data_IF_928728588524
#
_entry.id   IF_928728588524
#
_cell.length_a   1.000
_cell.length_b   1.000
_cell.length_c   1.000
_cell.angle_alpha   90.00
_cell.angle_beta   90.00
_cell.angle_gamma   90.00
#
_symmetry.space_group_name_H-M   'P 1'
#
loop_
_entity.id
_entity.type
_entity.pdbx_description
1 polymer ?
#
# COMPACT_ATOMS: atom_id res chain seq x y z
N UNK A 1 -9.22 -2.72 -13.66
CA UNK A 1 -8.00 -3.12 -12.81
C UNK A 1 -7.10 -4.50 -13.63
N UNK A 2 -5.82 -4.18 -13.88
CA UNK A 2 -4.78 -5.06 -14.67
C UNK A 2 -5.17 -5.75 -13.85
N UNK A 3 -4.39 -7.14 -14.08
CA UNK A 3 -3.92 -8.34 -12.89
C UNK A 3 -2.69 -7.68 -12.37
N UNK A 4 -1.54 -7.76 -12.67
CA UNK A 4 -0.41 -6.91 -12.28
C UNK A 4 -0.45 -6.05 -10.98
N UNK A 5 -1.39 -5.15 -11.35
CA UNK A 5 -1.90 -3.96 -10.64
C UNK A 5 -2.44 -4.77 -9.01
N UNK A 6 -3.26 -5.83 -9.49
CA UNK A 6 -4.32 -6.56 -8.44
C UNK A 6 -3.14 -7.11 -7.46
N UNK A 7 -2.05 -7.57 -8.42
CA UNK A 7 -1.32 -8.37 -7.70
C UNK A 7 -0.38 -7.65 -6.68
N UNK A 8 0.20 -6.27 -7.45
CA UNK A 8 1.02 -5.24 -6.68
C UNK A 8 0.06 -4.76 -5.18
N UNK A 9 -1.19 -4.33 -5.65
CA UNK A 9 -2.30 -4.02 -4.45
C UNK A 9 -2.30 -4.93 -3.15
N UNK A 10 -2.32 -6.37 -3.48
CA UNK A 10 -2.15 -7.17 -2.82
C UNK A 10 -0.71 -7.45 -1.65
N UNK A 11 -0.22 -7.50 -2.46
CA UNK A 11 1.23 -7.16 -1.92
C UNK A 11 1.97 -6.18 -0.97
N UNK A 12 1.25 -4.94 -1.34
CA UNK A 12 1.79 -4.26 -0.55
C UNK A 12 0.71 -4.00 1.04
N UNK A 13 -0.55 -4.61 0.48
CA UNK A 13 -1.51 -5.51 1.87
C UNK A 13 -0.49 -6.14 2.50
N UNK A 14 -0.18 -7.00 2.28
CA UNK A 14 0.48 -7.98 3.06
C UNK A 14 1.67 -7.56 3.71
N UNK A 15 2.55 -6.55 3.36
CA UNK A 15 3.92 -5.89 3.39
C UNK A 15 3.22 -5.39 4.40
N UNK A 16 2.39 -4.64 4.66
CA UNK A 16 2.09 -3.58 5.96
C UNK A 16 1.39 -4.32 6.88
N UNK A 17 0.25 -5.28 6.42
CA UNK A 17 0.22 -6.19 7.13
C UNK A 17 1.16 -7.11 8.03
N UNK A 18 2.38 -7.35 7.60
CA UNK A 18 3.35 -8.12 8.23
C UNK A 18 4.52 -6.92 9.03
N UNK A 19 4.25 -5.71 8.25
CA UNK A 19 5.17 -4.94 9.60
C UNK A 19 4.31 -4.07 10.37
N UNK A 20 2.77 -3.96 10.52
CA UNK A 20 2.07 -3.61 11.57
C UNK A 20 1.65 -4.67 12.66
N UNK A 21 1.39 -5.96 12.14
CA UNK A 21 1.11 -6.98 12.86
C UNK A 21 0.03 -6.78 13.69
N UNK A 22 -0.91 -8.07 13.98
CA UNK A 22 -2.01 -7.78 14.66
C UNK A 22 -3.28 -7.24 13.71
N UNK A 23 -3.35 -6.86 12.89
CA UNK A 23 -4.61 -6.86 11.81
C UNK A 23 -4.61 -7.44 11.10
N UNK A 24 -6.25 -7.41 10.38
CA UNK A 24 -6.45 -8.49 9.41
C UNK A 24 -5.90 -7.41 7.68
N UNK A 25 -5.55 -8.38 6.72
CA UNK A 25 -6.25 -7.91 5.44
C UNK A 25 -7.41 -7.10 4.94
N UNK A 26 -8.40 -7.09 5.46
CA UNK A 26 -9.48 -6.65 5.34
C UNK A 26 -9.67 -5.09 5.64
N UNK A 27 -8.99 -5.05 6.87
CA UNK A 27 -8.74 -3.75 8.24
C UNK A 27 -7.93 -2.82 7.12
N UNK A 28 -6.95 -3.47 6.64
CA UNK A 28 -5.90 -2.60 6.45
C UNK A 28 -6.34 -2.15 4.77
N UNK A 29 -6.89 -2.76 3.91
CA UNK A 29 -7.54 -2.43 2.91
C UNK A 29 -8.59 -1.38 3.50
N UNK A 30 -9.70 -1.39 4.21
CA UNK A 30 -10.41 -0.43 4.59
C UNK A 30 -9.91 1.40 4.77
N UNK A 31 -8.23 0.67 5.56
CA UNK A 31 -7.69 1.82 5.91
C UNK A 31 -7.33 2.50 4.95
N UNK A 32 -6.09 1.52 4.04
CA UNK A 32 -6.01 2.08 2.81
C UNK A 32 -6.98 3.17 1.48
N UNK A 33 -8.07 2.58 1.48
CA UNK A 33 -9.11 3.41 0.76
C UNK A 33 -9.68 4.28 1.36
N UNK A 34 -9.58 4.50 2.63
CA UNK A 34 -10.09 5.51 3.43
C UNK A 34 -9.01 6.24 3.05
N UNK A 35 -8.39 6.61 3.39
CA UNK A 35 -7.11 7.84 3.50
C UNK A 35 -6.17 7.56 1.73
N UNK A 36 -7.10 7.17 0.69
CA UNK A 36 -6.51 7.24 -0.86
C UNK A 36 -5.53 6.67 -1.14
N UNK A 37 -4.74 5.66 -0.73
CA UNK A 37 -3.76 4.54 -0.24
C UNK A 37 -3.74 3.82 -1.72
N UNK A 38 -4.79 3.87 -2.17
CA UNK A 38 -4.97 2.40 -3.08
C UNK A 38 -4.91 3.60 -4.70
N UNK A 39 -5.24 4.81 -4.59
CA UNK A 39 -5.01 5.90 -5.86
C UNK A 39 -3.66 5.99 -6.09
N UNK A 40 -3.27 6.35 -4.89
CA UNK A 40 -1.51 6.99 -4.98
C UNK A 40 -0.68 5.99 -5.16
N UNK A 41 -1.34 4.31 -4.80
CA UNK A 41 -0.35 3.19 -5.75
C UNK A 41 -0.49 2.59 -7.14
N UNK A 42 -1.71 3.04 -7.44
CA UNK A 42 -2.04 2.98 -8.79
C UNK A 42 -1.70 4.38 -9.69
N UNK A 43 -1.80 4.92 -9.35
CA UNK A 43 -0.88 6.43 -10.37
C UNK A 43 0.69 6.38 -10.01
N UNK A 44 0.91 5.57 -9.05
CA UNK A 44 2.37 5.61 -9.49
C UNK A 44 3.25 4.39 -9.51
N UNK A 45 2.14 3.38 -9.96
CA UNK A 45 2.40 1.90 -10.64
C UNK A 45 4.04 1.50 -10.78
N UNK A 46 3.79 2.59 -12.24
CA UNK A 46 5.12 2.68 -12.82
C UNK A 46 6.36 2.39 -12.25
N UNK A 47 6.97 3.67 -10.96
CA UNK A 47 7.65 3.51 -10.07
C UNK A 47 7.67 3.09 -9.17
N UNK A 48 6.93 2.60 -8.65
CA UNK A 48 6.38 1.99 -6.69
C UNK A 48 6.69 0.19 -6.96
N UNK A 49 6.22 -0.03 -8.23
CA UNK A 49 5.99 -1.77 -8.24
C UNK A 49 7.43 -2.19 -8.52
N UNK A 50 8.62 -1.19 -8.98
CA UNK A 50 10.28 -1.32 -8.84
C UNK A 50 10.86 -1.64 -7.48
N UNK A 51 10.14 -1.30 -6.59
CA UNK A 51 10.39 -0.30 -5.27
C UNK A 51 11.09 -2.63 -4.64
N UNK A 52 12.05 -2.14 -3.97
CA UNK A 52 11.88 -3.60 -2.68
C UNK A 52 10.97 -3.38 -1.64
N UNK A 53 10.85 -4.31 -0.77
CA UNK A 53 9.82 -4.18 0.10
C UNK A 53 9.73 -2.90 0.99
N UNK A 54 10.77 -2.96 1.77
CA UNK A 54 11.14 -1.84 2.39
C UNK A 54 11.00 -0.60 2.23
N UNK A 55 11.26 0.06 1.16
CA UNK A 55 11.32 1.21 0.31
C UNK A 55 9.74 1.81 0.10
N UNK A 56 9.02 -0.07 -0.72
CA UNK A 56 7.77 0.38 -0.76
C UNK A 56 6.88 1.36 0.47
N UNK A 57 7.67 0.45 1.63
CA UNK A 57 6.90 0.61 2.87
C UNK A 57 6.94 1.75 3.09
N UNK A 58 8.26 2.11 2.92
CA UNK A 58 8.66 4.02 3.15
C UNK A 58 7.26 4.91 2.79
N UNK A 59 7.46 4.80 1.61
CA UNK A 59 6.25 5.85 0.73
C UNK A 59 5.61 5.33 1.20
N UNK A 60 4.44 4.50 1.46
CA UNK A 60 3.18 3.99 1.93
C UNK A 60 3.06 5.03 3.48
N UNK A 61 4.41 4.91 4.07
CA UNK A 61 4.52 5.23 5.44
C UNK A 61 4.34 7.01 5.26
N UNK A 62 5.10 7.34 3.99
CA UNK A 62 5.12 8.54 3.80
C UNK A 62 3.88 9.37 3.04
N UNK A 63 3.63 9.02 2.76
CA UNK A 63 2.14 9.41 2.11
C UNK A 63 0.88 9.23 3.23
N UNK A 64 0.85 8.39 4.22
CA UNK A 64 -0.10 8.31 5.30
C UNK A 64 0.20 9.37 6.29
N UNK A 65 1.67 9.67 6.42
CA UNK A 65 1.97 10.94 7.42
C UNK A 65 1.33 12.16 6.81
N UNK A 66 1.19 12.39 5.58
CA UNK A 66 0.91 13.81 4.57
C UNK A 66 -0.32 13.79 4.47
N UNK A 67 -1.05 12.39 5.16
CA UNK A 67 -2.70 12.45 4.77
C UNK A 67 -3.27 12.97 6.17
N UNK A 68 -2.32 12.72 7.32
CA UNK A 68 -2.64 13.27 8.61
C UNK A 68 -2.65 11.51 9.60
N UNK A 69 -3.12 10.70 9.17
CA UNK A 69 -3.02 9.79 9.35
C UNK A 69 -1.97 8.94 10.53
#
# INVERSE_FOLDING_TARGET
MEENQAEFLSFCIESYKAMMGGLSGMKIANFFEEFGVFDYLLENYGTLHQLERQQLLDKIKNFLNQKGA
#
